data_IF_767591192094
#
_entry.id   IF_767591192094
#
_cell.length_a   1.000
_cell.length_b   1.000
_cell.length_c   1.000
_cell.angle_alpha   90.00
_cell.angle_beta   90.00
_cell.angle_gamma   90.00
#
_symmetry.space_group_name_H-M   'P 1'
#
loop_
_entity.id
_entity.type
_entity.pdbx_description
1 polymer ?
#
# COMPACT_ATOMS: atom_id res chain seq x y z
N UNK A 1 3.80 22.23 -12.50
CA UNK A 1 2.66 22.23 -12.15
C UNK A 1 2.84 22.20 -10.30
N UNK A 2 2.06 22.32 -9.36
CA UNK A 2 1.90 22.60 -8.29
C UNK A 2 1.83 21.05 -7.61
N UNK A 3 2.17 20.34 -7.10
CA UNK A 3 1.72 19.11 -6.14
C UNK A 3 -0.26 19.54 -5.86
N UNK A 4 -0.56 17.64 -6.34
CA UNK A 4 -1.66 17.58 -5.91
C UNK A 4 -2.20 17.05 -4.48
N UNK A 5 -3.57 17.19 -3.89
CA UNK A 5 -3.73 16.33 -2.98
C UNK A 5 -5.31 15.87 -3.28
N UNK A 6 -5.38 14.99 -3.13
CA UNK A 6 -6.57 13.85 -2.87
C UNK A 6 -7.45 13.80 -1.98
N UNK A 7 -9.04 13.68 -2.37
CA UNK A 7 -9.50 13.36 -1.75
C UNK A 7 -9.37 12.10 -0.64
N UNK A 8 -8.87 11.49 0.80
CA UNK A 8 -8.75 10.52 1.17
C UNK A 8 -9.85 9.55 1.18
N UNK A 9 -10.28 8.08 0.21
CA UNK A 9 -11.59 7.24 0.41
C UNK A 9 -10.93 6.30 1.96
N UNK A 10 -12.08 6.69 2.84
CA UNK A 10 -12.29 5.83 4.20
C UNK A 10 -13.03 4.85 4.02
N UNK A 11 -11.69 3.59 4.03
CA UNK A 11 -13.29 2.20 3.91
C UNK A 11 -13.01 1.59 5.31
N UNK A 12 -14.38 1.74 5.68
CA UNK A 12 -14.88 0.60 6.77
C UNK A 12 -14.83 -0.93 6.42
N UNK A 13 -13.83 -1.89 7.53
CA UNK A 13 -14.12 -2.87 7.46
C UNK A 13 -13.81 -3.99 9.00
N UNK A 14 -14.40 -5.17 8.85
CA UNK A 14 -14.77 -6.10 10.00
C UNK A 14 -13.30 -5.76 11.35
N UNK A 15 -12.52 -6.24 10.62
CA UNK A 15 -11.16 -6.20 11.19
C UNK A 15 -10.53 -4.25 11.66
N UNK A 16 -11.27 -3.31 11.26
CA UNK A 16 -10.45 -1.88 11.45
C UNK A 16 -10.51 -1.14 12.49
N UNK A 17 -9.95 -0.19 12.87
CA UNK A 17 -9.92 0.75 14.04
C UNK A 17 -10.06 2.17 13.76
N UNK A 18 -9.27 2.61 14.81
CA UNK A 18 -9.36 4.14 15.32
C UNK A 18 -8.31 5.06 14.54
N UNK A 19 -6.74 4.13 14.75
CA UNK A 19 -5.39 4.66 14.33
C UNK A 19 -5.64 5.74 13.34
N UNK A 20 -5.55 5.13 12.10
CA UNK A 20 -5.99 6.09 11.03
C UNK A 20 -6.62 7.48 11.29
N UNK A 21 -7.47 7.46 11.63
CA UNK A 21 -8.17 8.82 12.23
C UNK A 21 -7.47 9.30 13.01
N UNK A 22 -7.08 8.68 14.16
CA UNK A 22 -6.25 9.57 15.43
C UNK A 22 -4.73 9.84 15.10
N UNK A 23 -4.15 8.91 13.96
CA UNK A 23 -2.88 9.53 13.23
C UNK A 23 -2.83 10.67 12.36
N UNK A 24 -3.84 10.67 11.26
CA UNK A 24 -4.49 12.05 10.49
C UNK A 24 -5.02 13.01 10.51
N UNK A 25 -5.17 13.03 12.49
CA UNK A 25 -5.71 14.02 13.45
C UNK A 25 -7.34 14.76 12.55
N UNK A 26 -7.72 13.78 12.12
CA UNK A 26 -9.51 13.62 11.23
C UNK A 26 -10.25 13.24 12.36
N UNK A 27 -11.35 13.79 12.40
CA UNK A 27 -12.81 13.26 12.78
C UNK A 27 -13.11 12.19 12.21
N UNK A 28 -13.21 10.76 12.44
CA UNK A 28 -14.23 9.70 11.56
C UNK A 28 -15.37 9.76 12.33
N UNK A 29 -16.18 9.20 10.85
CA UNK A 29 -17.48 9.03 10.90
C UNK A 29 -17.81 8.03 11.92
N UNK A 30 -16.43 6.41 11.78
CA UNK A 30 -16.69 5.30 12.14
C UNK A 30 -15.50 4.98 13.09
N UNK A 31 -15.56 4.14 13.74
CA UNK A 31 -14.78 3.29 14.72
C UNK A 31 -13.84 2.05 13.89
N UNK A 32 -14.03 1.89 12.92
CA UNK A 32 -13.73 1.05 12.53
C UNK A 32 -12.92 1.19 10.70
N UNK A 33 -12.37 1.90 11.17
CA UNK A 33 -11.35 2.46 9.49
C UNK A 33 -10.18 1.94 9.62
N UNK A 34 -10.26 0.89 8.41
CA UNK A 34 -9.67 -0.13 8.20
C UNK A 34 -8.40 0.10 7.20
N UNK A 35 -9.02 0.96 6.20
CA UNK A 35 -8.25 1.39 4.90
C UNK A 35 -8.41 3.07 4.94
N UNK A 36 -7.27 3.32 4.38
CA UNK A 36 -7.75 5.29 3.82
C UNK A 36 -6.21 5.09 2.51
N UNK A 37 -7.21 5.03 1.53
CA UNK A 37 -7.09 5.36 0.08
C UNK A 37 -6.62 5.96 -0.17
N UNK A 38 -5.54 6.79 -0.13
CA UNK A 38 -4.77 7.75 -0.30
C UNK A 38 -4.21 8.55 -2.05
N UNK A 39 -4.50 7.73 -3.01
CA UNK A 39 -4.05 7.54 -4.34
C UNK A 39 -4.70 6.45 -4.68
N UNK A 40 -5.56 6.46 -5.54
CA UNK A 40 -6.13 5.28 -6.24
C UNK A 40 -6.63 5.41 -7.85
N UNK A 41 -6.39 4.63 -8.70
CA UNK A 41 -6.34 4.66 -9.92
C UNK A 41 -7.36 3.25 -10.06
N UNK A 42 -8.08 3.18 -8.84
CA UNK A 42 -8.59 1.60 -8.96
C UNK A 42 -10.35 1.76 -9.45
N UNK A 43 -10.62 1.42 -10.73
CA UNK A 43 -11.79 1.90 -11.46
C UNK A 43 -12.75 1.94 -10.52
N UNK A 44 -13.44 2.81 -9.83
CA UNK A 44 -14.87 3.33 -9.08
C UNK A 44 -14.74 3.32 -8.08
N UNK A 45 -13.51 3.68 -7.78
CA UNK A 45 -12.48 4.33 -6.10
C UNK A 45 -11.33 5.11 -6.94
N UNK A 46 -11.60 5.97 -7.95
CA UNK A 46 -10.69 6.68 -8.37
C UNK A 46 -10.41 8.08 -7.56
N UNK A 47 -8.86 8.56 -7.07
CA UNK A 47 -9.00 9.46 -6.24
C UNK A 47 -9.45 10.72 -6.96
N UNK A 48 -10.21 11.95 -5.80
CA UNK A 48 -10.44 12.99 -6.82
C UNK A 48 -9.85 13.76 -6.37
N UNK A 49 -9.20 15.20 -6.97
CA UNK A 49 -8.77 16.02 -6.43
C UNK A 49 -9.49 17.25 -5.64
N UNK A 50 -8.57 17.54 -4.37
CA UNK A 50 -9.27 17.72 -3.64
C UNK A 50 -8.78 19.44 -3.32
N UNK A 51 -7.36 19.73 -3.68
CA UNK A 51 -6.77 21.18 -4.24
C UNK A 51 -4.97 20.96 -4.61
N UNK A 52 -4.57 21.65 -5.54
CA UNK A 52 -3.23 21.86 -5.94
C UNK A 52 -3.41 22.31 -7.61
N UNK A 53 -2.52 21.73 -8.47
CA UNK A 53 -2.35 21.57 -10.08
C UNK A 53 -2.15 23.22 -10.23
N UNK A 54 -2.74 23.65 -11.44
CA UNK A 54 -2.35 25.21 -11.88
C UNK A 54 -3.38 26.23 -11.99
N UNK A 55 -4.84 25.57 -11.45
CA UNK A 55 -6.02 25.60 -11.96
C UNK A 55 -6.91 25.59 -10.78
N UNK A 56 -7.74 26.21 -10.70
CA UNK A 56 -9.02 25.97 -9.31
C UNK A 56 -10.21 24.84 -10.37
N UNK A 57 -9.63 25.00 -11.50
CA UNK A 57 -10.66 23.99 -12.36
C UNK A 57 -10.38 22.33 -12.04
N UNK A 58 -8.70 22.13 -11.76
CA UNK A 58 -8.62 20.76 -11.41
C UNK A 58 -9.09 20.03 -10.33
N UNK A 59 -9.71 20.62 -9.40
CA UNK A 59 -10.33 20.41 -8.54
C UNK A 59 -11.95 19.76 -8.90
N UNK A 60 -11.67 18.74 -7.98
CA UNK A 60 -13.03 17.19 -8.09
C UNK A 60 -12.88 16.91 -9.55
N UNK A 61 -11.77 17.16 -9.95
CA UNK A 61 -11.45 15.69 -11.69
C UNK A 61 -10.89 14.52 -10.60
N UNK A 62 -10.92 13.72 -11.08
CA UNK A 62 -10.44 12.03 -10.69
C UNK A 62 -9.73 12.16 -11.48
N UNK A 63 -8.60 10.86 -10.79
CA UNK A 63 -6.93 11.27 -11.05
C UNK A 63 -7.08 10.79 -12.88
N UNK A 64 -7.80 9.97 -13.41
CA UNK A 64 -7.63 9.81 -14.43
C UNK A 64 -8.29 10.93 -15.05
N UNK A 65 -9.21 11.40 -15.16
CA UNK A 65 -9.46 12.54 -15.74
C UNK A 65 -8.03 13.66 -15.54
N UNK A 66 -7.33 13.81 -14.65
CA UNK A 66 -6.45 14.76 -15.01
C UNK A 66 -5.16 14.06 -15.64
N UNK A 67 -4.58 12.81 -15.41
CA UNK A 67 -3.83 12.83 -15.96
C UNK A 67 -4.64 12.78 -18.21
N UNK A 68 -5.49 12.03 -18.32
CA UNK A 68 -6.24 13.04 -19.81
C UNK A 68 -5.83 14.48 -19.53
N UNK A 69 -5.69 15.15 -18.67
CA UNK A 69 -5.62 16.51 -19.06
C UNK A 69 -4.15 16.90 -19.19
N UNK A 70 -3.11 16.25 -18.59
CA UNK A 70 -1.72 16.82 -18.32
C UNK A 70 -1.01 16.02 -18.63
N UNK A 71 -1.58 14.40 -18.86
CA UNK A 71 -0.63 13.49 -19.98
C UNK A 71 0.64 13.31 -19.20
N UNK A 72 2.00 13.50 -19.92
CA UNK A 72 3.03 13.40 -19.55
C UNK A 72 3.79 14.20 -18.65
N UNK A 73 3.19 15.64 -18.65
CA UNK A 73 3.37 16.79 -17.53
C UNK A 73 3.24 15.95 -16.10
N UNK A 74 2.27 15.33 -16.03
CA UNK A 74 1.53 14.51 -15.09
C UNK A 74 2.59 13.18 -14.31
N UNK A 75 2.26 12.19 -15.21
CA UNK A 75 2.99 11.38 -15.29
C UNK A 75 4.55 10.40 -15.23
N UNK A 76 5.23 11.56 -16.70
CA UNK A 76 6.42 11.65 -16.87
C UNK A 76 6.67 10.89 -18.46
N UNK A 77 7.24 11.00 -19.20
CA UNK A 77 7.09 10.49 -21.08
C UNK A 77 6.59 8.90 -20.84
N UNK A 78 8.11 7.84 -20.60
CA UNK A 78 7.87 6.93 -20.08
C UNK A 78 6.61 6.22 -19.62
N UNK A 79 6.25 6.65 -18.07
CA UNK A 79 5.09 6.29 -17.76
C UNK A 79 4.04 6.75 -18.57
N UNK A 80 3.55 7.83 -18.93
CA UNK A 80 2.28 7.81 -19.86
C UNK A 80 2.46 7.11 -20.74
N UNK A 81 3.70 6.83 -21.59
CA UNK A 81 3.77 5.45 -22.55
C UNK A 81 3.33 4.42 -22.28
N UNK A 82 3.74 3.90 -20.93
CA UNK A 82 3.30 2.66 -20.70
C UNK A 82 2.13 2.19 -19.97
N UNK A 83 1.52 3.36 -19.08
CA UNK A 83 -0.11 3.00 -18.64
C UNK A 83 -1.16 3.60 -19.01
N UNK A 84 -0.80 4.81 -20.07
CA UNK A 84 -1.55 5.81 -20.88
C UNK A 84 -2.40 6.70 -20.07
N UNK A 85 -3.77 6.50 -19.65
CA UNK A 85 -5.06 7.27 -18.72
C UNK A 85 -4.93 6.66 -17.74
N UNK A 86 -4.18 5.03 -17.01
CA UNK A 86 -4.26 4.34 -16.14
C UNK A 86 -3.26 4.80 -14.86
N UNK A 87 -3.53 4.94 -13.59
CA UNK A 87 -2.65 5.41 -12.94
C UNK A 87 -2.04 4.47 -12.14
N UNK A 88 -0.36 3.98 -12.45
CA UNK A 88 -0.06 2.99 -11.64
C UNK A 88 0.16 2.02 -9.96
N UNK A 89 -0.02 3.14 -9.45
CA UNK A 89 0.11 2.84 -8.08
C UNK A 89 -1.63 2.71 -7.06
N UNK A 90 -1.47 2.11 -6.00
CA UNK A 90 -2.19 2.22 -5.10
C UNK A 90 -1.39 2.64 -3.86
N UNK A 91 -2.42 3.46 -3.26
CA UNK A 91 -1.25 3.80 -1.85
C UNK A 91 -2.46 4.14 -0.56
N UNK A 92 -2.00 3.51 0.05
CA UNK A 92 -3.16 2.89 1.61
C UNK A 92 -2.38 3.43 2.78
N UNK A 93 -2.62 4.01 3.98
CA UNK A 93 -2.91 3.53 5.40
C UNK A 93 -3.54 2.37 5.72
N UNK A 94 -3.37 1.66 6.34
CA UNK A 94 -4.15 0.60 6.96
C UNK A 94 -3.73 0.02 8.29
N UNK A 95 -5.02 0.27 9.36
CA UNK A 95 -4.87 -0.26 10.81
C UNK A 95 -5.91 -1.58 11.07
N UNK A 96 -4.97 -2.67 11.21
CA UNK A 96 -5.26 -3.71 11.55
C UNK A 96 -5.91 -3.67 13.48
N UNK A 97 -6.89 -3.53 13.77
CA UNK A 97 -7.57 -3.51 15.00
C UNK A 97 -7.83 -5.16 15.53
N UNK A 98 -7.72 -6.17 14.43
CA UNK A 98 -8.12 -7.34 14.80
C UNK A 98 -7.05 -8.27 12.94
N UNK A 99 -6.53 -9.37 12.87
CA UNK A 99 -5.92 -9.66 12.37
C UNK A 99 -6.57 -10.24 10.98
N UNK A 100 -5.77 -9.22 9.73
CA UNK A 100 -6.44 -9.27 8.16
C UNK A 100 -6.53 -10.93 8.12
N UNK A 101 -6.97 -10.93 6.84
CA UNK A 101 -7.45 -12.52 6.19
C UNK A 101 -5.97 -12.80 5.76
N UNK A 102 -5.71 -14.40 5.96
CA UNK A 102 -4.68 -14.88 5.11
C UNK A 102 -5.04 -14.63 3.38
N UNK A 103 -3.92 -14.06 2.76
CA UNK A 103 -4.28 -13.54 1.54
C UNK A 103 -2.79 -13.92 0.50
N UNK A 104 -3.49 -13.57 -1.51
CA UNK A 104 -2.22 -14.22 -2.02
C UNK A 104 -2.86 -13.00 -2.77
N UNK A 105 -2.08 -12.43 -3.52
CA UNK A 105 -2.48 -11.79 -4.66
C UNK A 105 -1.50 -12.30 -6.36
N UNK A 106 -2.20 -12.18 -7.33
CA UNK A 106 -1.75 -12.72 -8.53
C UNK A 106 -0.92 -11.79 -9.09
N UNK A 107 -0.04 -12.91 -10.06
CA UNK A 107 0.40 -11.59 -10.77
C UNK A 107 0.04 -11.05 -11.76
N UNK A 108 1.33 -10.49 -12.74
CA UNK A 108 0.41 -9.88 -14.15
C UNK A 108 -0.15 -10.64 -14.88
N UNK A 109 0.52 -11.78 -15.12
CA UNK A 109 0.03 -12.61 -16.21
C UNK A 109 -1.11 -13.18 -15.45
N UNK A 110 -1.24 -13.84 -14.61
CA UNK A 110 -2.51 -14.50 -14.02
C UNK A 110 -3.83 -13.25 -14.13
N UNK A 111 -3.24 -12.27 -12.88
CA UNK A 111 -4.11 -10.86 -13.07
C UNK A 111 -4.89 -10.52 -14.52
N UNK A 112 -4.19 -10.41 -15.66
CA UNK A 112 -4.61 -10.52 -16.84
C UNK A 112 -5.32 -10.84 -17.49
N UNK A 113 -4.87 -12.26 -17.40
CA UNK A 113 -5.48 -13.44 -17.73
C UNK A 113 -7.12 -13.69 -16.99
N UNK A 114 -7.41 -13.69 -16.15
CA UNK A 114 -8.60 -13.63 -15.00
C UNK A 114 -9.45 -12.44 -14.62
N UNK A 115 -8.85 -11.52 -14.72
CA UNK A 115 -9.59 -10.29 -14.66
C UNK A 115 -9.37 -9.11 -15.21
N UNK A 116 -8.31 -9.05 -16.33
CA UNK A 116 -8.35 -8.15 -17.09
C UNK A 116 -7.37 -6.77 -16.29
N UNK A 117 -6.59 -7.01 -14.94
CA UNK A 117 -5.98 -5.87 -14.84
C UNK A 117 -4.67 -6.39 -14.60
N UNK A 118 -3.99 -5.51 -13.40
CA UNK A 118 -2.80 -5.60 -13.31
C UNK A 118 -2.57 -6.58 -11.97
N UNK A 119 -1.43 -7.36 -12.01
CA UNK A 119 -0.74 -8.12 -10.38
C UNK A 119 -0.71 -7.26 -9.43
N UNK A 120 -0.79 -7.81 -8.14
CA UNK A 120 -0.54 -7.01 -7.24
C UNK A 120 0.89 -7.14 -6.19
N UNK A 121 2.21 -6.49 -6.49
CA UNK A 121 2.61 -6.60 -5.89
C UNK A 121 3.20 -5.09 -5.34
N UNK A 122 3.46 -5.66 -3.74
CA UNK A 122 3.18 -4.42 -2.54
C UNK A 122 4.50 -4.32 -1.47
N UNK A 123 4.44 -2.99 -0.64
CA UNK A 123 5.31 -2.91 0.53
C UNK A 123 4.54 -2.58 1.18
N UNK A 124 4.73 -2.56 2.48
CA UNK A 124 4.38 -1.71 4.19
C UNK A 124 5.53 -1.62 4.41
N UNK A 125 5.36 -0.33 5.08
CA UNK A 125 6.21 0.33 5.85
C UNK A 125 5.18 0.45 7.62
N UNK A 126 5.66 0.13 8.40
CA UNK A 126 5.24 0.01 9.96
C UNK A 126 5.01 1.24 10.63
N UNK A 127 4.32 1.85 10.47
CA UNK A 127 4.29 3.56 11.54
C UNK A 127 3.98 3.14 12.60
N UNK A 128 3.04 1.89 13.36
CA UNK A 128 3.17 1.76 14.73
C UNK A 128 2.43 0.15 14.69
N UNK A 129 2.96 0.01 16.18
CA UNK A 129 2.40 -1.82 16.19
C UNK A 129 2.61 -1.71 17.62
N UNK A 130 1.98 -2.09 18.49
CA UNK A 130 1.79 -3.10 19.59
C UNK A 130 2.22 -3.80 20.16
N UNK A 131 2.52 -3.99 21.64
CA UNK A 131 3.52 -4.91 21.63
C UNK A 131 2.75 -6.03 21.84
N UNK A 132 3.50 -7.14 20.80
CA UNK A 132 3.34 -8.50 20.40
C UNK A 132 2.63 -8.59 18.89
N UNK A 133 2.33 -7.64 18.45
CA UNK A 133 1.79 -7.10 16.91
C UNK A 133 2.56 -8.08 15.57
N UNK A 134 2.16 -8.65 15.06
CA UNK A 134 3.16 -9.88 14.10
C UNK A 134 2.47 -9.25 12.46
N UNK A 135 3.37 -10.07 11.68
CA UNK A 135 3.38 -9.62 10.23
C UNK A 135 3.79 -11.55 10.09
N UNK A 136 2.68 -11.73 8.96
CA UNK A 136 2.32 -13.35 8.66
C UNK A 136 2.83 -12.67 7.07
N UNK A 137 4.17 -13.46 6.90
CA UNK A 137 4.45 -13.08 5.39
C UNK A 137 5.89 -14.56 4.88
N UNK A 138 5.27 -14.99 3.76
CA UNK A 138 5.79 -16.12 3.21
C UNK A 138 6.10 -16.92 3.89
N UNK A 139 6.27 -18.60 3.39
CA UNK A 139 6.02 -19.92 3.97
C UNK A 139 7.33 -19.68 4.75
N UNK A 140 7.36 -20.31 6.26
CA UNK A 140 8.75 -21.36 6.90
C UNK A 140 8.79 -22.68 6.27
N UNK A 141 8.47 -23.05 5.89
CA UNK A 141 8.77 -24.50 5.28
C UNK A 141 8.03 -24.71 3.85
N UNK A 142 8.62 -25.37 3.20
CA UNK A 142 8.60 -26.10 1.94
C UNK A 142 7.06 -26.97 1.56
N UNK A 143 6.01 -26.49 1.48
CA UNK A 143 4.86 -27.21 0.86
C UNK A 143 4.63 -27.31 -0.25
N UNK A 144 3.63 -28.40 -0.75
CA UNK A 144 3.48 -28.61 -2.08
C UNK A 144 2.08 -27.58 -1.90
N UNK A 145 1.15 -27.45 -3.23
CA UNK A 145 0.06 -27.22 -4.01
C UNK A 145 -1.24 -28.12 -3.16
N UNK A 146 -1.06 -29.49 -3.07
CA UNK A 146 -1.73 -30.18 -2.51
C UNK A 146 -1.64 -30.27 -1.60
N UNK A 147 -0.50 -30.10 -0.33
CA UNK A 147 -0.48 -29.74 1.36
C UNK A 147 -1.25 -28.66 0.98
N UNK A 148 -1.36 -27.51 0.40
CA UNK A 148 -2.04 -26.35 0.44
C UNK A 148 -3.48 -26.40 0.59
N UNK A 149 -4.08 -27.40 -0.50
CA UNK A 149 -5.28 -27.61 -0.37
C UNK A 149 -5.66 -28.60 1.08
N UNK A 150 -4.82 -29.81 1.16
CA UNK A 150 -5.26 -30.18 2.07
C UNK A 150 -5.22 -29.70 3.52
N UNK A 151 -4.29 -28.56 3.89
CA UNK A 151 -4.67 -27.90 5.14
C UNK A 151 -5.63 -26.70 5.13
N UNK A 152 -6.35 -26.33 3.60
CA UNK A 152 -7.42 -25.57 3.85
C UNK A 152 -8.60 -26.25 4.05
N UNK A 153 -8.67 -27.27 3.52
CA UNK A 153 -10.31 -28.26 3.60
C UNK A 153 -10.41 -29.03 4.70
N UNK A 154 -9.29 -29.08 5.89
CA UNK A 154 -9.74 -28.85 7.02
C UNK A 154 -10.72 -28.04 8.08
N UNK A 155 -11.53 -28.53 8.61
CA UNK A 155 -12.31 -27.83 9.47
C UNK A 155 -11.33 -27.23 10.37
N UNK A 156 -11.35 -26.13 10.76
CA UNK A 156 -10.45 -25.40 11.80
C UNK A 156 -11.07 -25.98 13.59
N UNK A 157 -9.91 -26.62 13.68
CA UNK A 157 -10.31 -27.09 15.55
C UNK A 157 -10.11 -25.79 15.92
N UNK A 158 -11.34 -25.32 16.49
CA UNK A 158 -10.49 -24.53 17.74
C UNK A 158 -10.29 -22.35 17.13
N UNK A 159 -11.07 -22.67 15.97
CA UNK A 159 -10.29 -21.45 15.40
C UNK A 159 -9.00 -21.24 14.61
N UNK A 160 -8.15 -22.58 14.61
CA UNK A 160 -6.91 -22.47 14.39
C UNK A 160 -6.74 -23.21 12.97
N UNK A 161 -6.34 -22.45 11.94
CA UNK A 161 -6.02 -23.60 10.43
C UNK A 161 -4.71 -23.98 10.89
N UNK A 162 -4.30 -25.07 10.31
CA UNK A 162 -3.14 -25.58 10.02
C UNK A 162 -2.53 -24.51 8.86
N UNK A 163 -3.04 -24.20 8.02
CA UNK A 163 -2.30 -23.37 7.45
C UNK A 163 -1.48 -22.17 7.75
N UNK A 164 -1.84 -21.89 9.22
CA UNK A 164 -0.98 -20.80 10.10
C UNK A 164 0.14 -21.47 9.99
N UNK A 165 0.45 -22.66 10.26
CA UNK A 165 1.48 -23.27 10.85
C UNK A 165 2.75 -23.10 9.59
N UNK A 166 2.31 -23.24 8.81
CA UNK A 166 3.39 -23.05 7.47
C UNK A 166 3.54 -21.45 6.79
N UNK A 167 3.26 -20.69 7.60
CA UNK A 167 3.62 -19.05 7.27
C UNK A 167 4.10 -18.42 8.50
N UNK A 168 5.41 -17.94 7.82
CA UNK A 168 6.04 -17.18 8.98
C UNK A 168 5.96 -15.95 9.36
N UNK A 169 5.97 -16.15 10.59
CA UNK A 169 5.24 -15.06 11.29
C UNK A 169 6.42 -14.36 12.07
N UNK A 170 6.65 -12.75 11.79
CA UNK A 170 7.48 -11.75 12.54
C UNK A 170 7.16 -11.33 13.44
N UNK A 171 7.83 -10.45 14.02
CA UNK A 171 7.88 -9.31 15.10
C UNK A 171 7.82 -8.19 14.38
N UNK A 172 6.51 -7.66 14.59
CA UNK A 172 6.35 -6.01 13.70
C UNK A 172 6.72 -4.67 14.97
N UNK A 173 7.62 -3.85 14.28
CA UNK A 173 8.09 -3.18 14.99
C UNK A 173 8.02 -1.49 13.85
N UNK A 174 7.96 -0.39 14.76
CA UNK A 174 8.08 0.98 13.86
C UNK A 174 9.14 1.50 13.24
N UNK A 175 8.68 1.21 11.59
CA UNK A 175 10.00 1.36 10.73
C UNK A 175 10.45 0.44 10.06
N UNK A 176 9.95 -0.88 10.30
CA UNK A 176 9.75 -2.45 9.47
C UNK A 176 9.20 -2.28 8.16
N UNK A 177 10.27 -2.71 7.34
CA UNK A 177 9.52 -2.72 5.77
C UNK A 177 9.41 -4.35 5.48
N UNK A 178 8.10 -4.71 5.00
CA UNK A 178 8.13 -6.14 4.01
C UNK A 178 7.86 -5.42 2.66
N UNK A 179 8.58 -6.66 1.86
CA UNK A 179 8.37 -6.38 0.38
C UNK A 179 7.70 -7.30 0.29
N UNK A 180 6.38 -7.72 -0.37
CA UNK A 180 5.43 -8.67 -0.94
C UNK A 180 5.10 -9.11 -2.58
N UNK A 181 6.04 -9.47 -3.01
CA UNK A 181 5.94 -9.75 -4.71
C UNK A 181 4.54 -10.50 -4.93
N UNK A 182 3.95 -10.51 -5.29
CA UNK A 182 2.87 -11.33 -6.06
C UNK A 182 2.66 -12.79 -6.20
N UNK A 183 2.28 -13.27 -5.64
CA UNK A 183 2.70 -14.99 -5.17
C UNK A 183 2.82 -15.08 -3.76
N UNK A 184 3.19 -14.09 -2.92
CA UNK A 184 3.45 -13.98 -1.29
C UNK A 184 2.78 -14.48 -0.81
N UNK A 185 2.40 -15.30 0.24
CA UNK A 185 1.04 -15.61 1.03
C UNK A 185 1.43 -14.63 2.46
N UNK A 186 0.39 -13.71 2.93
CA UNK A 186 0.47 -12.76 4.01
C UNK A 186 -0.81 -12.50 4.39
N UNK A 187 -0.50 -11.71 5.77
CA UNK A 187 -1.50 -11.20 6.29
C UNK A 187 -0.78 -10.15 7.28
N UNK A 188 -1.80 -9.12 7.71
CA UNK A 188 -1.65 -8.16 8.35
C UNK A 188 -2.09 -8.48 10.20
N UNK A 189 -0.87 -8.89 11.08
CA UNK A 189 -1.64 -9.28 12.40
C UNK A 189 -1.97 -8.06 12.89
N UNK A 190 -3.08 -8.25 14.03
CA UNK A 190 -3.39 -7.55 14.75
C UNK A 190 -2.57 -6.45 15.57
N UNK A 191 -3.23 -4.78 15.45
CA UNK A 191 -2.52 -4.09 16.36
C UNK A 191 -1.54 -3.19 15.71
N UNK A 192 -1.25 -3.28 13.79
CA UNK A 192 -0.39 -2.61 13.77
C UNK A 192 -1.09 -1.34 12.58
N UNK A 193 -0.49 -0.49 12.41
CA UNK A 193 -0.56 0.74 11.29
C UNK A 193 0.46 1.04 10.53
N UNK A 194 -0.34 1.10 9.41
CA UNK A 194 0.82 0.94 8.30
C UNK A 194 0.60 1.62 7.46
N UNK A 195 1.91 2.26 5.99
CA UNK A 195 1.37 2.61 4.35
C UNK A 195 1.83 1.19 4.05
N UNK A 196 0.58 1.07 3.06
CA UNK A 196 1.09 -0.07 1.64
C UNK A 196 1.36 0.96 0.74
N UNK A 197 2.30 0.77 -0.25
CA UNK A 197 2.30 0.78 -1.30
C UNK A 197 2.29 -0.02 -2.41
N UNK A 198 1.29 -0.22 -3.66
CA UNK A 198 1.20 -1.57 -4.07
C UNK A 198 0.87 -1.06 -5.54
N UNK A 199 0.60 -2.13 -6.55
CA UNK A 199 0.37 -1.82 -8.01
C UNK A 199 -0.93 -1.52 -8.28
N UNK A 200 -1.95 -0.74 -8.76
CA UNK A 200 -3.25 -0.20 -8.94
C UNK A 200 -4.10 -1.87 -9.46
N UNK A 201 -4.43 -2.03 -8.46
CA UNK A 201 -4.89 -3.73 -8.32
C UNK A 201 -5.63 -3.74 -6.48
N UNK A 202 -6.88 -4.23 -6.72
CA UNK A 202 -7.89 -4.34 -5.71
C UNK A 202 -7.66 -5.76 -5.73
N UNK A 203 -7.72 -6.88 -6.34
CA UNK A 203 -7.77 -8.08 -6.75
C UNK A 203 -7.25 -9.06 -5.24
N UNK A 204 -7.76 -9.31 -4.43
CA UNK A 204 -7.24 -10.51 -3.65
C UNK A 204 -8.14 -11.94 -3.02
N UNK A 205 -6.87 -12.67 -3.36
CA UNK A 205 -7.14 -14.65 -3.11
C UNK A 205 -7.24 -14.23 -1.69
N UNK A 206 -8.46 -14.43 -0.88
CA UNK A 206 -8.45 -15.07 0.62
C UNK A 206 -8.29 -16.39 0.56
N UNK A 207 -7.82 -16.86 1.47
CA UNK A 207 -7.62 -18.52 1.71
C UNK A 207 -7.67 -18.92 3.10
N UNK A 208 -8.03 -17.65 4.22
CA UNK A 208 -8.47 -18.05 5.50
C UNK A 208 -8.65 -16.51 5.88
N UNK A 209 -9.77 -16.60 6.68
CA UNK A 209 -10.29 -15.43 7.51
C UNK A 209 -11.05 -15.58 8.95
N UNK A 210 -10.05 -16.40 9.64
CA UNK A 210 -10.05 -16.59 11.59
C UNK A 210 -11.98 -17.38 11.61
N UNK A 211 -12.70 -17.78 10.70
CA UNK A 211 -13.76 -17.90 11.24
C UNK A 211 -15.01 -16.51 11.28
N UNK A 212 -14.31 -15.45 10.84
CA UNK A 212 -15.07 -13.89 10.95
C UNK A 212 -16.50 -14.17 10.45
N UNK A 213 -17.28 -13.61 11.07
CA UNK A 213 -18.33 -13.36 9.87
C UNK A 213 -19.06 -11.75 10.65
N UNK A 214 -19.83 -11.53 8.98
CA UNK A 214 -19.94 -10.08 8.95
C UNK A 214 -21.77 -10.31 10.30
N UNK A 215 -22.10 -8.73 10.65
CA UNK A 215 -23.09 -8.22 11.38
C UNK A 215 -24.44 -9.51 10.93
N UNK A 216 -24.73 -9.60 10.10
CA UNK A 216 -25.68 -10.41 9.38
C UNK A 216 -25.18 -12.24 9.18
N UNK A 217 -23.86 -13.02 10.43
CA UNK A 217 -23.74 -13.73 10.20
C UNK A 217 -22.82 -14.71 9.33
N UNK A 218 -23.11 -14.19 7.87
CA UNK A 218 -22.44 -14.75 6.77
C UNK A 218 -20.67 -14.28 6.99
N UNK A 219 -20.06 -15.58 6.76
CA UNK A 219 -18.55 -15.69 6.36
C UNK A 219 -17.88 -14.80 5.18
N UNK A 220 -17.09 -14.47 4.69
CA UNK A 220 -16.26 -13.81 3.38
C UNK A 220 -16.08 -14.68 2.87
N UNK A 221 -15.89 -15.09 1.46
CA UNK A 221 -15.83 -15.72 0.80
C UNK A 221 -14.19 -15.78 0.24
N UNK A 222 -13.87 -17.73 0.48
CA UNK A 222 -12.57 -17.85 0.10
C UNK A 222 -12.77 -18.61 -0.64
N UNK A 223 -10.99 -18.19 -1.81
CA UNK A 223 -10.58 -17.89 -3.06
C UNK A 223 -9.40 -19.48 -3.07
N UNK A 224 -9.82 -20.83 -2.75
CA UNK A 224 -8.50 -21.92 -2.10
C UNK A 224 -8.15 -22.09 -3.83
N UNK A 225 -8.98 -22.02 -4.83
CA UNK A 225 -8.25 -22.78 -6.24
C UNK A 225 -7.76 -21.71 -6.98
N UNK A 226 -8.19 -20.36 -6.60
CA UNK A 226 -7.94 -19.36 -7.51
C UNK A 226 -5.98 -19.03 -6.87
N UNK A 227 -6.39 -19.23 -5.51
CA UNK A 227 -4.70 -18.53 -4.49
C UNK A 227 -3.74 -19.97 -5.10
N UNK A 228 -4.02 -21.00 -5.26
CA UNK A 228 -3.54 -22.75 -5.31
C UNK A 228 -2.03 -21.83 -6.69
N UNK A 229 -3.45 -21.52 -7.46
CA UNK A 229 -2.49 -21.03 -8.73
C UNK A 229 -1.31 -19.49 -8.44
N UNK A 230 -1.33 -19.14 -7.56
CA UNK A 230 -1.04 -17.49 -7.59
C UNK A 230 0.28 -17.68 -6.39
N UNK A 231 0.31 -18.89 -5.64
CA UNK A 231 1.05 -18.84 -4.08
C UNK A 231 2.39 -19.31 -5.18
N UNK A 232 3.37 -18.27 -4.66
CA UNK A 232 4.91 -18.82 -4.60
C UNK A 232 4.98 -19.21 -3.48
N UNK A 233 5.58 -21.16 -3.73
CA UNK A 233 5.53 -21.81 -2.66
C UNK A 233 7.02 -21.86 -2.45
N UNK A 234 8.32 -21.72 -2.53
CA UNK A 234 9.28 -21.39 -2.45
C UNK A 234 9.35 -20.31 -0.54
N UNK A 235 10.21 -20.88 -0.21
CA UNK A 235 10.53 -20.68 1.47
C UNK A 235 12.03 -19.11 0.89
N UNK A 236 11.13 -18.13 1.54
CA UNK A 236 12.07 -17.01 1.50
C UNK A 236 12.63 -16.75 3.29
N UNK A 237 13.48 -16.26 3.07
CA UNK A 237 14.33 -15.75 4.71
C UNK A 237 15.21 -14.58 4.29
N UNK A 238 14.59 -13.67 3.42
CA UNK A 238 14.74 -12.03 3.17
C UNK A 238 13.21 -11.29 3.29
N UNK A 239 12.54 -11.54 4.02
CA UNK A 239 11.10 -10.81 4.05
C UNK A 239 10.94 -9.85 4.36
N UNK A 240 11.88 -9.41 5.61
CA UNK A 240 12.34 -8.00 5.75
C UNK A 240 13.12 -7.26 5.68
N UNK A 241 13.13 -6.10 5.20
CA UNK A 241 14.51 -5.09 4.51
C UNK A 241 14.42 -4.32 5.90
N UNK A 242 16.28 -4.27 5.72
CA UNK A 242 16.74 -3.15 6.92
C UNK A 242 17.20 -2.03 5.57
N UNK A 243 17.68 -0.72 6.15
CA UNK A 243 17.88 0.38 6.10
C UNK A 243 18.33 1.10 6.49
N UNK A 244 19.48 1.92 6.46
CA UNK A 244 20.00 2.84 7.62
C UNK A 244 19.29 4.14 7.61
N UNK A 245 18.83 4.20 9.10
CA UNK A 245 17.55 5.15 9.78
C UNK A 245 17.81 6.60 10.04
N UNK A 246 19.77 6.47 9.70
CA UNK A 246 20.47 7.99 9.87
C UNK A 246 20.76 8.59 9.27
N UNK A 247 20.34 8.10 7.75
CA UNK A 247 20.60 8.74 6.30
C UNK A 247 19.22 9.34 6.35
N UNK A 248 19.60 10.77 5.42
CA UNK A 248 18.84 12.01 5.16
C UNK A 248 18.12 10.82 3.75
N UNK A 249 18.55 9.95 2.67
CA UNK A 249 17.59 9.65 2.54
C UNK A 249 18.05 8.06 2.26
N UNK A 250 17.33 7.26 2.89
CA UNK A 250 17.32 5.95 2.44
C UNK A 250 16.52 5.25 1.19
N UNK A 251 16.94 4.50 0.70
CA UNK A 251 16.07 3.87 -0.19
C UNK A 251 15.51 2.16 0.92
N UNK A 252 14.43 1.91 0.18
CA UNK A 252 13.66 1.44 1.29
C UNK A 252 13.36 0.13 0.51
N UNK A 253 12.74 -0.09 -0.77
CA UNK A 253 12.45 -1.10 -1.76
C UNK A 253 12.64 -0.59 -3.14
N UNK A 254 13.41 -1.18 -4.04
CA UNK A 254 13.23 -1.20 -5.42
C UNK A 254 13.19 -2.32 -6.14
N UNK A 255 11.72 -2.12 -7.30
CA UNK A 255 11.53 -2.87 -8.13
C UNK A 255 10.92 -2.31 -9.38
N UNK A 256 10.55 -3.36 -10.87
CA UNK A 256 10.24 -2.89 -11.42
C UNK A 256 8.63 -2.26 -11.22
N UNK A 257 8.22 -2.20 -10.43
CA UNK A 257 6.80 -1.23 -10.40
C UNK A 257 6.89 0.24 -9.63
N UNK A 258 8.04 -0.03 -8.50
CA UNK A 258 8.35 1.18 -7.53
C UNK A 258 9.55 1.35 -7.13
N UNK A 259 10.03 2.56 -7.02
CA UNK A 259 10.88 2.61 -6.01
C UNK A 259 10.86 3.53 -4.86
N UNK A 260 10.97 3.18 -3.76
CA UNK A 260 10.41 3.68 -2.18
C UNK A 260 11.38 3.94 -1.83
N UNK A 261 11.67 5.44 -1.13
CA UNK A 261 12.77 5.89 -0.61
C UNK A 261 12.09 6.31 1.01
N UNK A 262 12.56 6.29 1.80
CA UNK A 262 12.52 7.35 3.40
C UNK A 262 13.29 8.85 2.79
N UNK A 263 13.05 10.04 3.65
CA UNK A 263 13.11 11.22 3.82
C UNK A 263 13.38 11.58 5.07
N UNK A 264 14.49 11.49 5.58
CA UNK A 264 14.43 12.84 6.34
C UNK A 264 15.01 14.01 7.05
N UNK A 265 14.34 15.42 6.61
CA UNK A 265 14.31 16.76 6.57
C UNK A 265 14.41 17.30 7.93
N UNK A 266 15.57 18.26 7.85
CA UNK A 266 15.71 19.06 9.23
C UNK A 266 15.55 20.49 8.36
N UNK A 267 15.00 21.16 8.51
CA UNK A 267 14.56 22.12 8.27
C UNK A 267 14.20 22.57 6.66
N UNK A 268 15.55 22.26 5.66
CA UNK A 268 15.23 22.46 4.16
C UNK A 268 15.91 21.49 3.13
N UNK A 269 15.53 20.95 2.33
CA UNK A 269 16.33 20.36 1.28
C UNK A 269 15.83 20.34 -0.06
N UNK A 270 16.74 20.43 -1.23
CA UNK A 270 15.93 20.29 -2.29
C UNK A 270 16.45 19.17 -2.89
N UNK A 271 15.81 17.74 -3.48
CA UNK A 271 16.47 16.03 -3.71
C UNK A 271 15.49 16.65 -5.32
N UNK A 272 16.37 15.77 -5.99
CA UNK A 272 16.11 15.34 -7.53
C UNK A 272 16.70 13.71 -7.48
N UNK A 273 15.55 12.97 -7.87
CA UNK A 273 15.73 11.68 -7.80
C UNK A 273 16.40 11.62 -9.41
N UNK A 274 16.43 12.55 -10.51
CA UNK A 274 16.99 12.40 -12.14
C UNK A 274 16.26 11.21 -12.57
N UNK A 275 15.30 11.28 -12.36
CA UNK A 275 14.02 10.52 -12.59
C UNK A 275 12.50 11.38 -13.56
N UNK A 276 12.60 10.52 -14.90
CA UNK A 276 11.36 10.67 -15.45
C UNK A 276 10.06 10.52 -15.12
N UNK A 277 9.55 10.76 -13.96
CA UNK A 277 8.40 10.10 -13.84
C UNK A 277 7.78 11.13 -12.88
N UNK A 278 6.57 11.17 -11.98
CA UNK A 278 5.76 11.73 -10.90
C UNK A 278 6.19 11.20 -9.66
N UNK A 279 6.66 11.66 -9.01
CA UNK A 279 6.84 11.61 -7.05
C UNK A 279 5.48 11.70 -6.40
N UNK A 280 4.90 10.37 -5.60
CA UNK A 280 4.28 10.34 -4.19
C UNK A 280 5.21 10.93 -3.00
N UNK A 281 4.86 12.04 -2.37
CA UNK A 281 5.31 12.06 -0.86
C UNK A 281 4.14 11.81 -0.16
N UNK A 282 4.57 10.98 0.67
CA UNK A 282 3.83 10.62 2.03
C UNK A 282 3.89 11.29 3.51
N UNK A 283 3.73 11.91 4.01
CA UNK A 283 4.07 12.44 5.44
C UNK A 283 4.02 11.37 6.85
N UNK A 284 4.91 11.12 7.11
CA UNK A 284 4.96 9.93 8.04
C UNK A 284 5.17 10.57 9.31
N UNK A 285 5.68 11.77 9.32
CA UNK A 285 6.02 12.86 10.95
C UNK A 285 5.96 13.95 10.55
N UNK A 286 5.46 15.42 11.32
CA UNK A 286 5.94 16.62 10.70
C UNK A 286 4.84 17.24 10.15
N UNK A 287 6.04 18.31 9.06
CA UNK A 287 4.82 19.00 8.94
C UNK A 287 5.81 19.91 7.77
N UNK A 288 5.48 20.28 6.59
CA UNK A 288 6.46 20.94 5.66
C UNK A 288 5.74 21.46 4.19
N UNK A 289 6.36 22.20 3.51
CA UNK A 289 6.01 22.50 2.63
C UNK A 289 7.21 22.21 0.86
N UNK A 290 6.25 21.37 0.47
CA UNK A 290 6.80 20.53 -0.77
C UNK A 290 6.38 21.51 -2.52
N UNK A 291 7.07 21.81 -2.68
CA UNK A 291 6.90 22.80 -3.92
C UNK A 291 5.73 23.98 -4.01
N UNK A 292 5.65 24.51 -2.85
CA UNK A 292 4.81 25.86 -2.53
C UNK A 292 3.50 24.78 -2.08
N UNK A 293 3.36 23.47 -1.51
CA UNK A 293 2.00 22.51 -1.47
C UNK A 293 2.63 22.09 0.25
N UNK A 294 1.52 22.68 1.31
CA UNK A 294 2.05 22.51 2.71
C UNK A 294 1.36 20.68 2.73
N UNK A 295 2.28 20.38 3.61
CA UNK A 295 1.93 18.34 3.60
C UNK A 295 2.04 18.37 5.29
N UNK A 296 1.13 17.41 5.60
CA UNK A 296 1.44 17.01 7.65
C UNK A 296 1.39 16.09 7.28
N UNK A 297 1.71 15.42 8.78
CA UNK A 297 1.55 13.57 8.95
C UNK A 297 0.27 13.47 8.72
N UNK A 298 0.68 12.04 8.09
CA UNK A 298 -0.76 11.62 7.61
C UNK A 298 -1.44 12.03 6.12
N UNK A 299 -0.74 12.73 5.71
CA UNK A 299 -1.22 13.46 4.18
C UNK A 299 -0.20 12.65 2.76
N UNK A 300 -0.61 12.61 2.21
CA UNK A 300 -0.43 12.64 0.47
C UNK A 300 -0.47 13.43 -0.33
N UNK A 301 0.88 13.54 -1.05
CA UNK A 301 0.35 14.41 -2.32
C UNK A 301 1.40 13.64 -3.58
N UNK A 302 0.83 14.08 -4.48
CA UNK A 302 1.55 14.08 -5.79
C UNK A 302 1.92 15.12 -6.64
N UNK A 303 3.64 14.78 -6.83
CA UNK A 303 4.28 16.33 -7.18
C UNK A 303 4.55 15.35 -8.40
N UNK A 304 4.08 16.34 -9.73
CA UNK A 304 3.94 16.34 -10.82
C UNK A 304 5.54 15.85 -12.04
N UNK A 305 5.37 15.31 -12.68
CA UNK A 305 6.59 15.14 -13.30
C UNK A 305 7.59 16.16 -14.22
N UNK A 306 6.57 17.08 -14.58
CA UNK A 306 7.43 18.16 -15.07
C UNK A 306 7.75 19.39 -13.87
N UNK A 307 7.87 19.12 -12.46
CA UNK A 307 8.32 19.75 -11.60
C UNK A 307 8.55 18.54 -10.57
N UNK A 308 9.15 17.94 -10.48
CA UNK A 308 9.57 16.53 -9.32
C UNK A 308 10.91 16.90 -8.69
N UNK A 309 11.28 17.76 -8.92
CA UNK A 309 12.87 18.31 -8.28
C UNK A 309 11.82 18.74 -6.74
N UNK A 310 12.26 18.06 -5.55
CA UNK A 310 11.46 18.52 -4.49
C UNK A 310 11.94 19.29 -3.41
N UNK A 311 11.31 20.31 -3.40
CA UNK A 311 11.98 21.58 -2.86
C UNK A 311 10.85 21.71 -1.46
N UNK A 312 11.87 21.01 -0.15
CA UNK A 312 11.25 21.10 0.63
C UNK A 312 11.47 21.42 2.08
N UNK A 313 10.62 22.36 2.73
CA UNK A 313 10.71 23.37 3.60
C UNK A 313 10.19 22.97 4.91
N UNK A 314 10.83 22.61 5.76
CA UNK A 314 10.56 22.19 6.85
C UNK A 314 11.04 21.32 7.71
N UNK A 315 10.28 20.54 9.17
CA UNK A 315 11.21 19.47 9.66
C UNK A 315 9.86 18.35 9.53
N UNK A 316 10.10 17.50 9.00
CA UNK A 316 9.86 16.15 8.32
C UNK A 316 10.49 14.68 8.13
N UNK A 317 9.33 13.80 8.12
CA UNK A 317 9.76 12.20 7.79
C UNK A 317 8.68 12.05 6.44
N UNK A 318 9.29 11.83 5.28
CA UNK A 318 8.47 11.31 4.01
C UNK A 318 8.63 10.16 3.81
N UNK A 319 7.59 9.10 3.57
CA UNK A 319 7.92 8.44 2.38
C UNK A 319 7.82 9.05 0.64
N UNK A 320 8.61 8.40 0.36
CA UNK A 320 8.32 8.94 -1.91
C UNK A 320 8.48 7.66 -2.38
N UNK A 321 7.48 7.65 -3.21
CA UNK A 321 7.37 6.73 -4.38
C UNK A 321 6.99 6.91 -5.66
N UNK A 322 8.02 6.58 -6.33
CA UNK A 322 7.72 7.00 -8.09
C UNK A 322 7.97 5.47 -8.87
N UNK A 323 7.63 5.98 -10.10
CA UNK A 323 7.88 4.82 -11.27
C UNK A 323 9.63 4.63 -11.85
N UNK A 324 10.37 3.44 -11.12
CA UNK A 324 11.10 3.95 -11.98
C UNK A 324 11.68 3.57 -13.38
#
# INVERSE_FOLDING_TARGET
MKPFKFEPYLKETIWGGKQIAEYKGIKACSENIGESWEISGVKGHESIVAEGGTSCEDKGLTISELIQKYREKLLGEKVYERFGTDFPLLIKFIDSRQDLSVQVHPDDKLAKERHGCQGKTEMWYIINSKPGAKIYAGLNKHITPEDYVRMTDKETIDGHSPLMDVIAAHDSHVGDIFFLPAGRLHSIGAGNLLVEIQQTSDITYRVYDFGRRDANGNTRELHIDLAKDAIDYNVYTDIRSTYDKDAQIAELVKCKYFDVRKLTIDKKASIDFKIQSFVIAICLKGTAEINGTCIRQGETILVPADNNILNIIGTVELLTAFIP
#
